data_IF_344128195297
#
_entry.id   IF_344128195297
#
_cell.length_a   1.000
_cell.length_b   1.000
_cell.length_c   1.000
_cell.angle_alpha   90.00
_cell.angle_beta   90.00
_cell.angle_gamma   90.00
#
_symmetry.space_group_name_H-M   'P 1'
#
loop_
_entity.id
_entity.type
_entity.pdbx_description
1 polymer ?
#
# COMPACT_ATOMS: atom_id res chain seq x y z
N UNK A 1 -7.45 12.78 -17.81
CA UNK A 1 -7.96 12.07 -16.52
C UNK A 1 -7.04 13.30 -16.24
N UNK A 2 -7.78 14.06 -15.13
CA UNK A 2 -7.35 15.01 -14.28
C UNK A 2 -6.03 14.46 -12.89
N UNK A 3 -5.14 14.92 -12.17
CA UNK A 3 -4.38 15.06 -11.35
C UNK A 3 -5.61 13.82 -9.99
N UNK A 4 -6.44 14.61 -10.01
CA UNK A 4 -7.48 14.23 -8.69
C UNK A 4 -8.04 12.83 -9.36
N UNK A 5 -8.42 12.59 -10.14
CA UNK A 5 -8.55 11.23 -10.85
C UNK A 5 -7.37 10.00 -10.91
N UNK A 6 -6.14 10.59 -11.13
CA UNK A 6 -5.02 9.69 -11.17
C UNK A 6 -4.66 9.48 -9.81
N UNK A 7 -4.86 10.41 -9.09
CA UNK A 7 -4.62 10.26 -7.28
C UNK A 7 -5.74 8.94 -6.69
N UNK A 8 -7.05 9.37 -6.97
CA UNK A 8 -8.39 8.31 -6.60
C UNK A 8 -7.90 7.20 -7.01
N UNK A 9 -7.70 7.31 -8.48
CA UNK A 9 -7.40 5.72 -8.87
C UNK A 9 -6.70 4.85 -8.72
N UNK A 10 -5.11 5.48 -8.18
CA UNK A 10 -4.19 5.08 -7.62
C UNK A 10 -4.24 4.31 -6.05
N UNK A 11 -5.49 5.29 -5.35
CA UNK A 11 -5.45 4.73 -4.14
C UNK A 11 -6.64 3.96 -3.83
N UNK A 12 -7.23 4.07 -5.05
CA UNK A 12 -8.12 2.45 -5.04
C UNK A 12 -7.53 1.34 -5.15
N UNK A 13 -6.16 1.42 -6.28
CA UNK A 13 -5.80 0.45 -6.88
C UNK A 13 -5.09 -0.06 -5.26
N UNK A 14 -4.45 0.54 -4.96
CA UNK A 14 -3.96 0.38 -2.81
C UNK A 14 -4.90 -0.49 -2.66
N UNK A 15 -6.26 0.00 -2.30
CA UNK A 15 -6.75 -0.57 -1.53
C UNK A 15 -7.72 -2.32 -1.89
N UNK A 16 -7.45 -2.42 -3.15
CA UNK A 16 -7.57 -3.46 -3.95
C UNK A 16 -6.51 -4.81 -4.09
N UNK A 17 -5.58 -3.96 -3.79
CA UNK A 17 -4.04 -4.82 -4.08
C UNK A 17 -4.12 -5.80 -2.61
N UNK A 18 -4.01 -4.27 -1.51
CA UNK A 18 -4.32 -4.73 0.15
C UNK A 18 -4.62 -5.96 0.45
N UNK A 19 -6.14 -5.84 -0.24
CA UNK A 19 -7.49 -6.52 0.15
C UNK A 19 -6.96 -8.24 -0.93
N UNK A 20 -5.81 -8.10 -1.81
CA UNK A 20 -5.77 -9.23 -2.31
C UNK A 20 -4.22 -10.05 -1.79
N UNK A 21 -3.47 -9.37 -1.40
CA UNK A 21 -2.22 -9.40 -0.15
C UNK A 21 -2.59 -9.72 0.98
N UNK A 22 -3.80 -9.47 1.80
CA UNK A 22 -4.56 -9.53 2.66
C UNK A 22 -4.74 -11.40 3.11
N UNK A 23 -5.59 -11.68 1.90
CA UNK A 23 -6.42 -13.12 1.81
C UNK A 23 -4.81 -13.93 1.33
N UNK A 24 -3.98 -13.55 0.55
CA UNK A 24 -2.89 -14.75 0.29
C UNK A 24 -1.99 -14.94 1.93
N UNK A 25 -1.72 -13.38 2.23
CA UNK A 25 -0.87 -13.71 3.84
C UNK A 25 -1.96 -14.61 5.01
N UNK A 26 -3.15 -14.41 4.89
CA UNK A 26 -4.21 -15.19 5.67
C UNK A 26 -4.02 -16.73 5.95
N UNK A 27 -4.07 -16.86 4.29
CA UNK A 27 -3.37 -18.17 4.46
C UNK A 27 -2.22 -19.39 3.97
N UNK A 28 -1.32 -18.10 4.63
CA UNK A 28 0.46 -17.83 5.37
C UNK A 28 0.97 -17.38 6.32
N UNK A 29 -0.04 -17.96 7.62
CA UNK A 29 0.26 -16.58 9.04
C UNK A 29 1.29 -17.05 8.99
N UNK A 30 2.09 -18.47 8.93
CA UNK A 30 3.55 -18.31 9.41
C UNK A 30 4.87 -17.80 8.74
N UNK A 31 4.62 -16.89 7.66
CA UNK A 31 5.34 -15.86 6.92
C UNK A 31 5.46 -14.43 8.05
N UNK A 32 6.18 -14.58 9.01
CA UNK A 32 6.12 -13.11 10.28
C UNK A 32 6.52 -12.19 9.02
N UNK A 33 7.93 -12.51 8.39
CA UNK A 33 8.61 -11.17 8.01
C UNK A 33 7.65 -10.58 6.88
N UNK A 34 6.97 -11.66 5.74
CA UNK A 34 6.04 -10.88 5.24
C UNK A 34 4.56 -9.89 5.57
N UNK A 35 4.21 -10.86 6.66
CA UNK A 35 3.45 -9.92 7.73
C UNK A 35 3.98 -8.48 8.36
N UNK A 36 5.09 -8.66 8.85
CA UNK A 36 5.55 -7.33 8.90
C UNK A 36 5.55 -6.30 8.34
N UNK A 37 6.28 -6.56 6.64
CA UNK A 37 5.95 -5.67 6.13
C UNK A 37 4.75 -5.18 5.20
N UNK A 38 3.58 -6.43 5.61
CA UNK A 38 2.23 -5.71 5.19
C UNK A 38 1.64 -4.89 6.24
N UNK A 39 2.05 -5.09 7.32
CA UNK A 39 1.40 -4.30 8.76
C UNK A 39 1.96 -2.79 8.92
N UNK A 40 3.47 -2.72 7.85
CA UNK A 40 3.73 -1.71 7.79
C UNK A 40 3.52 -0.90 6.96
N UNK A 41 2.78 -1.69 5.85
CA UNK A 41 1.84 -0.82 4.36
C UNK A 41 0.79 0.04 5.44
N UNK A 42 0.05 -0.94 6.19
CA UNK A 42 -1.14 -0.57 6.72
C UNK A 42 -0.78 0.99 7.79
N UNK A 43 0.48 0.54 8.24
CA UNK A 43 0.43 1.45 9.36
C UNK A 43 1.25 2.97 8.84
N UNK A 44 1.98 2.71 7.73
CA UNK A 44 2.23 4.19 7.09
C UNK A 44 1.07 4.84 6.95
N UNK A 45 0.31 3.88 5.24
CA UNK A 45 -0.85 4.95 5.26
C UNK A 45 -2.01 5.48 6.30
N UNK A 46 -2.11 4.80 7.22
CA UNK A 46 -2.71 5.95 8.49
C UNK A 46 -2.70 6.63 9.54
N UNK A 47 -0.53 6.61 9.38
CA UNK A 47 -0.15 7.71 9.62
C UNK A 47 0.26 8.66 9.31
N UNK A 48 -0.01 8.43 7.66
CA UNK A 48 -0.22 9.60 6.07
C UNK A 48 -1.39 10.24 6.67
N UNK A 49 -2.88 9.45 6.37
CA UNK A 49 -3.84 9.72 6.41
C UNK A 49 -4.26 10.87 7.78
N UNK A 50 -3.57 10.39 8.38
CA UNK A 50 -3.68 11.29 10.02
C UNK A 50 -2.79 12.32 10.10
N UNK A 51 -2.03 12.75 9.33
CA UNK A 51 -1.26 13.88 8.78
C UNK A 51 -2.35 15.15 8.41
N UNK A 52 -2.94 14.29 7.15
CA UNK A 52 -3.69 14.96 6.27
C UNK A 52 -5.21 15.08 6.83
N UNK A 53 -5.81 14.70 7.67
CA UNK A 53 -6.72 15.05 8.40
C UNK A 53 -6.25 15.49 9.55
N UNK A 54 -5.07 16.20 10.41
CA UNK A 54 -4.46 16.97 11.36
C UNK A 54 -5.12 16.16 12.69
N UNK A 55 -4.57 15.08 12.54
CA UNK A 55 -5.03 13.53 13.98
C UNK A 55 -4.18 12.98 14.28
N UNK A 56 -4.22 12.38 15.63
CA UNK A 56 -3.50 11.20 15.92
C UNK A 56 -3.67 10.26 15.36
N UNK A 57 -2.40 9.70 14.83
CA UNK A 57 -2.59 8.04 14.23
C UNK A 57 -2.56 7.41 15.31
N UNK A 58 -3.40 6.11 14.97
CA UNK A 58 -4.55 5.07 15.93
C UNK A 58 -3.41 3.96 15.83
N UNK A 59 -2.37 3.97 15.07
CA UNK A 59 -1.32 3.11 15.36
C UNK A 59 0.20 3.63 14.76
N UNK A 60 1.39 2.98 15.23
CA UNK A 60 2.52 3.34 14.98
C UNK A 60 3.13 3.03 13.54
N UNK A 61 4.08 3.45 12.57
CA UNK A 61 4.65 3.17 11.56
C UNK A 61 4.74 1.65 11.73
N UNK A 62 5.36 1.12 12.45
CA UNK A 62 5.63 -0.26 12.66
C UNK A 62 4.38 -1.24 13.21
N UNK A 63 3.41 -1.13 13.20
CA UNK A 63 2.69 -2.17 14.26
C UNK A 63 2.60 -3.42 14.23
N UNK A 64 2.44 -3.61 15.70
CA UNK A 64 2.31 -5.06 15.35
C UNK A 64 0.91 -5.63 15.76
N UNK A 65 0.16 -6.24 14.60
CA UNK A 65 -1.47 -6.07 14.61
C UNK A 65 -1.72 -7.75 14.90
N UNK A 66 -2.23 -8.37 15.07
CA UNK A 66 -3.47 -9.62 14.87
C UNK A 66 -4.11 -9.56 13.83
N UNK A 67 -4.28 -10.55 13.02
CA UNK A 67 -5.45 -10.63 11.53
C UNK A 67 -6.40 -9.74 12.17
N UNK A 68 -6.88 -10.04 13.02
CA UNK A 68 -8.49 -8.56 12.76
C UNK A 68 -8.27 -7.33 12.62
N UNK A 69 -6.78 -7.39 13.26
CA UNK A 69 -6.55 -5.51 13.61
C UNK A 69 -5.85 -4.97 12.29
N UNK A 70 -5.42 -6.30 11.65
CA UNK A 70 -4.95 -5.90 10.09
C UNK A 70 -5.86 -5.73 9.40
N UNK A 71 -7.00 -6.47 8.98
CA UNK A 71 -8.27 -6.82 8.61
C UNK A 71 -8.63 -5.49 8.52
N UNK A 72 -9.08 -5.20 9.93
CA UNK A 72 -9.83 -3.66 10.48
C UNK A 72 -9.26 -2.35 10.03
N UNK A 73 -7.71 -2.41 9.98
CA UNK A 73 -7.33 -1.51 9.89
C UNK A 73 -7.23 -1.17 8.10
N UNK A 74 -6.98 -1.93 7.27
CA UNK A 74 -7.27 -1.88 6.12
C UNK A 74 -8.27 -1.12 5.33
N UNK A 75 -9.23 -1.86 6.21
CA UNK A 75 -10.70 -0.53 5.82
C UNK A 75 -10.75 0.09 6.08
N UNK A 76 -10.11 0.74 7.39
CA UNK A 76 -10.18 1.93 7.75
C UNK A 76 -9.86 2.65 7.02
N UNK A 77 -8.44 2.15 6.70
CA UNK A 77 -7.26 2.85 5.63
C UNK A 77 -8.11 3.30 4.50
N UNK A 78 -8.75 2.25 3.61
CA UNK A 78 -9.57 2.44 2.54
C UNK A 78 -10.57 3.34 2.49
N UNK A 79 -11.24 3.59 3.23
CA UNK A 79 -13.04 3.86 3.71
C UNK A 79 -12.09 5.39 3.85
N UNK A 80 -10.78 6.14 4.88
CA UNK A 80 -10.39 7.05 5.10
C UNK A 80 -9.61 8.14 4.13
N UNK A 81 -9.01 7.19 3.12
CA UNK A 81 -8.18 7.83 1.91
C UNK A 81 -9.94 8.55 0.94
N UNK A 82 -10.97 7.29 0.49
CA UNK A 82 -11.57 7.85 -0.20
C UNK A 82 -12.83 8.79 0.38
N UNK A 83 -13.03 9.09 1.91
CA UNK A 83 -13.76 10.00 2.33
C UNK A 83 -13.13 11.43 1.94
N UNK A 84 -11.40 11.44 2.61
CA UNK A 84 -10.69 12.57 2.51
C UNK A 84 -10.18 12.89 0.68
N UNK A 85 -10.21 11.99 0.18
CA UNK A 85 -10.29 12.57 -1.08
C UNK A 85 -11.64 12.94 -1.83
N UNK A 86 -12.72 12.93 -1.43
CA UNK A 86 -13.68 13.10 -1.95
C UNK A 86 -14.19 14.36 -1.67
N UNK A 87 -13.85 14.62 -0.35
CA UNK A 87 -13.98 15.97 0.51
C UNK A 87 -12.93 17.51 -0.24
N UNK A 88 -12.00 16.89 -0.71
CA UNK A 88 -10.40 17.76 -1.68
C UNK A 88 -11.34 18.82 -2.88
N UNK A 89 -11.04 20.21 -2.36
CA UNK A 89 -12.03 21.05 -3.44
C UNK A 89 -10.72 20.79 -4.89
N UNK A 90 -11.24 21.04 -5.76
CA UNK A 90 -10.22 21.13 -7.21
C UNK A 90 -9.59 22.49 -6.72
N UNK A 91 -7.85 21.85 -7.33
CA UNK A 91 -7.08 22.69 -7.02
C UNK A 91 -6.29 22.57 -5.20
N UNK A 92 -6.71 22.01 -4.21
CA UNK A 92 -6.27 21.64 -3.07
C UNK A 92 -4.97 20.54 -2.80
N UNK A 93 -5.05 20.22 -4.20
CA UNK A 93 -3.58 18.66 -4.29
C UNK A 93 -2.16 19.82 -3.91
N UNK A 94 -2.56 20.91 -4.17
CA UNK A 94 -1.16 21.73 -3.94
C UNK A 94 -1.04 22.30 -2.65
N UNK A 95 -1.93 22.15 -1.86
CA UNK A 95 -2.20 22.88 -0.67
C UNK A 95 -1.30 22.24 0.36
N UNK A 96 -0.44 22.91 1.25
CA UNK A 96 1.16 22.66 2.15
C UNK A 96 0.42 22.49 3.28
N UNK A 97 0.57 21.15 3.53
CA UNK A 97 0.61 20.52 5.10
C UNK A 97 1.79 21.04 5.96
N UNK A 98 1.85 21.02 7.31
CA UNK A 98 3.15 20.96 8.34
C UNK A 98 2.88 19.90 9.00
N UNK A 99 3.92 19.21 9.44
CA UNK A 99 3.66 17.59 10.20
C UNK A 99 4.92 17.53 10.76
N UNK A 100 5.38 17.03 11.90
CA UNK A 100 6.38 16.41 12.16
C UNK A 100 7.10 15.20 12.06
N UNK A 101 7.64 14.36 11.84
CA UNK A 101 8.30 13.11 11.97
C UNK A 101 8.51 12.38 13.11
N UNK A 102 8.88 11.23 13.08
CA UNK A 102 9.46 10.67 14.58
C UNK A 102 10.48 11.21 14.93
N UNK A 103 11.16 11.53 14.31
CA UNK A 103 12.15 12.08 14.84
C UNK A 103 12.31 13.90 15.29
N UNK A 104 11.39 14.45 15.21
CA UNK A 104 10.70 15.32 15.86
C UNK A 104 11.52 16.43 15.08
N UNK A 105 11.51 16.41 13.67
CA UNK A 105 11.47 17.17 12.45
C UNK A 105 10.30 17.34 11.73
N UNK A 106 10.06 18.83 11.26
CA UNK A 106 9.11 19.41 11.07
C UNK A 106 9.55 19.62 9.73
N UNK A 107 8.17 19.00 8.67
CA UNK A 107 7.84 19.03 7.23
C UNK A 107 6.82 20.15 6.37
N UNK A 108 7.49 20.49 5.54
CA UNK A 108 6.11 21.13 4.81
C UNK A 108 5.81 20.47 3.42
N UNK A 109 4.94 19.87 3.37
CA UNK A 109 4.40 19.07 1.75
C UNK A 109 3.32 18.86 1.43
N UNK A 110 3.25 19.17 -0.12
CA UNK A 110 1.72 19.25 -0.39
C UNK A 110 1.16 18.07 -0.63
N UNK A 111 -0.31 18.19 -0.68
CA UNK A 111 -1.41 16.74 -0.31
C UNK A 111 -1.10 16.17 -1.01
N UNK A 112 -1.34 16.54 -2.36
CA UNK A 112 -1.03 15.75 -3.59
C UNK A 112 0.77 15.08 -3.77
N UNK A 113 1.79 15.55 -3.21
CA UNK A 113 2.96 14.88 -2.93
C UNK A 113 2.62 13.83 -2.18
N UNK A 114 1.91 13.78 -0.79
CA UNK A 114 1.60 12.86 0.67
C UNK A 114 0.60 12.12 -0.32
N UNK A 115 -0.47 12.09 -0.91
CA UNK A 115 -0.61 10.83 -1.95
C UNK A 115 -0.26 10.02 -2.70
N UNK A 116 0.23 10.74 -2.98
CA UNK A 116 0.92 9.95 -4.55
C UNK A 116 2.01 9.31 -3.98
N UNK A 117 2.93 9.60 -2.71
CA UNK A 117 3.42 8.89 -1.66
C UNK A 117 3.65 7.57 -1.39
N UNK A 118 2.23 7.92 -0.75
CA UNK A 118 1.16 6.79 -0.10
C UNK A 118 1.04 5.72 -0.97
N UNK A 119 0.63 5.86 -1.98
CA UNK A 119 0.54 5.11 -3.77
C UNK A 119 1.53 4.40 -3.71
N UNK A 120 2.76 4.72 -4.23
CA UNK A 120 3.76 4.26 -3.86
C UNK A 120 4.79 3.61 -3.20
N UNK A 121 4.96 4.21 -2.19
CA UNK A 121 5.63 3.92 -1.05
C UNK A 121 4.79 2.06 -0.54
N UNK A 122 3.18 2.30 -0.57
CA UNK A 122 2.38 0.95 -0.83
C UNK A 122 3.32 -0.01 -1.57
N UNK A 123 3.01 0.16 -2.93
CA UNK A 123 3.53 -0.60 -3.96
C UNK A 123 5.13 -0.83 -4.01
N UNK A 124 5.93 -0.51 -3.18
CA UNK A 124 6.98 -1.07 -3.69
C UNK A 124 6.99 -1.94 -2.45
N UNK A 125 6.36 -1.71 -0.84
CA UNK A 125 6.03 -3.02 -0.11
C UNK A 125 5.71 -4.35 -0.74
N UNK A 126 4.49 -4.25 -1.07
CA UNK A 126 3.95 -4.99 -1.48
C UNK A 126 4.52 -5.72 -2.88
N UNK A 127 5.46 -5.75 -3.72
CA UNK A 127 6.89 -6.10 -4.36
C UNK A 127 7.35 -6.74 -3.43
N UNK A 128 7.69 -6.21 -2.48
CA UNK A 128 8.50 -7.06 -1.06
C UNK A 128 8.28 -8.33 -0.96
N UNK A 129 6.20 -7.91 -0.29
CA UNK A 129 5.40 -9.26 -0.15
C UNK A 129 5.58 -10.17 -1.15
N UNK A 130 5.03 -9.53 -2.76
CA UNK A 130 5.28 -10.93 -3.21
C UNK A 130 6.18 -12.15 -3.76
N UNK A 131 7.67 -10.88 -3.39
CA UNK A 131 8.63 -12.04 -2.99
C UNK A 131 9.10 -12.49 -2.13
N UNK A 132 8.85 -12.54 -0.76
CA UNK A 132 8.41 -13.35 0.06
C UNK A 132 7.37 -14.25 0.28
N UNK A 133 6.13 -14.26 -0.47
CA UNK A 133 5.80 -15.41 -0.55
C UNK A 133 6.33 -16.37 -1.87
N UNK A 134 6.91 -15.91 -3.00
CA UNK A 134 7.22 -16.97 -3.70
C UNK A 134 8.72 -17.56 -2.87
N UNK A 135 9.02 -16.55 -2.47
CA UNK A 135 10.38 -17.42 -1.72
C UNK A 135 10.46 -18.34 -0.65
N UNK A 136 9.06 -18.75 -0.43
CA UNK A 136 8.46 -19.45 0.73
C UNK A 136 6.87 -20.55 -0.02
N UNK A 137 7.17 -20.61 -1.29
CA UNK A 137 6.64 -21.33 -2.51
C UNK A 137 4.95 -21.19 -2.11
N UNK A 138 4.38 -20.00 -1.87
CA UNK A 138 3.49 -19.40 -1.49
C UNK A 138 3.21 -18.86 -2.82
N UNK A 139 1.46 -19.11 -3.19
CA UNK A 139 0.87 -18.13 -4.52
C UNK A 139 1.53 -16.42 -4.28
N UNK A 140 1.93 -15.69 -4.94
CA UNK A 140 2.00 -14.11 -5.00
C UNK A 140 0.69 -13.83 -5.39
N UNK A 141 0.21 -12.57 -4.42
CA UNK A 141 -1.07 -12.02 -4.61
C UNK A 141 -0.77 -10.80 -6.35
N UNK A 142 -1.85 -11.06 -6.78
CA UNK A 142 -1.92 -9.69 -7.69
C UNK A 142 -1.93 -8.60 -7.53
N UNK A 143 -0.67 -7.56 -7.99
CA UNK A 143 -1.13 -6.37 -7.29
C UNK A 143 -1.12 -5.45 -8.55
N UNK A 144 -0.95 -5.27 -9.37
CA UNK A 144 -0.49 -4.86 -10.82
C UNK A 144 -1.43 -4.05 -11.03
N UNK A 145 -1.33 -2.55 -11.22
CA UNK A 145 -2.04 -1.76 -11.61
C UNK A 145 -2.96 -1.91 -12.74
N UNK A 146 -2.55 -2.51 -13.42
CA UNK A 146 -3.00 -2.96 -14.84
C UNK A 146 -4.07 -4.27 -15.01
N UNK A 147 -3.81 -4.67 -14.13
CA UNK A 147 -4.94 -6.00 -13.21
C UNK A 147 -6.04 -5.34 -13.12
N UNK A 148 -5.69 -4.31 -12.04
CA UNK A 148 -7.01 -3.22 -11.35
C UNK A 148 -7.52 -2.57 -12.25
N UNK A 149 -7.14 -1.82 -13.64
CA UNK A 149 -7.87 -1.11 -14.43
C UNK A 149 -8.58 -2.22 -15.45
N UNK A 150 -8.22 -3.10 -15.38
CA UNK A 150 -9.01 -4.35 -16.33
C UNK A 150 -9.78 -4.94 -16.33
N UNK A 151 -9.83 -4.68 -14.74
CA UNK A 151 -10.80 -5.48 -13.82
C UNK A 151 -10.73 -7.51 -14.38
N UNK A 152 -8.85 -7.91 -14.46
CA UNK A 152 -9.36 -9.10 -14.85
C UNK A 152 -9.24 -10.00 -13.04
N UNK A 153 -9.42 -11.21 -13.13
CA UNK A 153 -9.33 -11.66 -12.24
C UNK A 153 -7.68 -12.36 -12.11
N UNK A 154 -7.18 -11.71 -11.66
CA UNK A 154 -5.43 -11.91 -11.78
C UNK A 154 -5.30 -13.17 -12.12
N UNK A 155 -4.97 -14.27 -12.76
CA UNK A 155 -4.26 -15.54 -12.84
C UNK A 155 -2.86 -15.01 -12.77
N UNK A 156 -2.01 -15.68 -12.05
CA UNK A 156 -0.86 -15.03 -11.75
C UNK A 156 0.06 -16.15 -12.78
N UNK A 157 0.20 -15.77 -14.23
CA UNK A 157 1.03 -16.76 -14.97
C UNK A 157 2.40 -16.62 -14.52
N UNK A 158 2.71 -17.94 -14.45
CA UNK A 158 4.04 -18.08 -14.23
C UNK A 158 4.99 -17.71 -14.85
N UNK A 159 6.08 -17.02 -13.85
CA UNK A 159 6.97 -16.53 -14.82
C UNK A 159 8.18 -17.44 -14.89
N UNK A 160 8.05 -17.96 -16.71
CA UNK A 160 9.41 -19.52 -16.92
C UNK A 160 10.65 -18.59 -15.61
N UNK A 161 11.14 -19.66 -15.13
CA UNK A 161 12.37 -20.23 -14.74
C UNK A 161 13.60 -19.30 -15.76
N UNK A 162 13.96 -18.60 -15.36
CA UNK A 162 15.47 -17.79 -16.15
C UNK A 162 16.34 -19.49 -15.87
N UNK A 163 16.35 -20.05 -17.02
CA UNK A 163 17.06 -21.06 -17.03
C UNK A 163 18.82 -20.29 -17.80
N UNK A 164 19.34 -19.85 -15.99
CA UNK A 164 20.51 -19.26 -16.03
C UNK A 164 21.63 -20.35 -17.17
N UNK A 165 21.86 -19.64 -18.58
CA UNK A 165 22.81 -20.41 -19.62
C UNK A 165 24.26 -20.45 -19.09
N UNK A 166 24.50 -21.82 -18.79
CA UNK A 166 25.69 -21.84 -18.60
C UNK A 166 26.76 -21.27 -19.62
N UNK A 167 27.75 -20.31 -19.00
CA UNK A 167 28.64 -19.91 -19.39
C UNK A 167 29.64 -21.23 -19.79
N UNK A 168 29.78 -21.03 -21.66
CA UNK A 168 30.25 -22.61 -21.78
C UNK A 168 31.95 -22.00 -21.80
N UNK A 169 32.97 -22.33 -21.15
CA UNK A 169 34.21 -21.72 -21.36
C UNK A 169 34.58 -21.95 -22.83
#
# INVERSE_FOLDING_TARGET
MDAMQVIRQSLAHSAWADTKLFAALRDNPQLTVAWREYNHVLGAAEVWLARLERRPSSVAVWPVLSLGQADALREAVATGYERFTSRLEPGALTDVIEYTNSAGQTFHTAIGDILLHVALHGQYHRGKINLLLRQNAAEPAAADYIAFVRGVPAAVTPVPELTHAKARE
#
